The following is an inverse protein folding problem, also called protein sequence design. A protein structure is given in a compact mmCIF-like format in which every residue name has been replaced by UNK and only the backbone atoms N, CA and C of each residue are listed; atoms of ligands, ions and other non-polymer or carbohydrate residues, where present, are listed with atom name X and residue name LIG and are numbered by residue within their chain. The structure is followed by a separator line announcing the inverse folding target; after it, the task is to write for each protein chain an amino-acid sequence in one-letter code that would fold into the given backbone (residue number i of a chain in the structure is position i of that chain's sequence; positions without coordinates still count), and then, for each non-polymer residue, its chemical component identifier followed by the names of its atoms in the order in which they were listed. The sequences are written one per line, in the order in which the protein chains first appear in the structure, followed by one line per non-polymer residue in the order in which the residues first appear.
data_IF_960277067714
#
_entry.id   IF_960277067714
#
_cell.length_a   1.000
_cell.length_b   1.000
_cell.length_c   1.000
_cell.angle_alpha   90.00
_cell.angle_beta   90.00
_cell.angle_gamma   90.00
#
_symmetry.space_group_name_H-M   'P 1'
#
loop_
_entity.id
_entity.type
_entity.pdbx_description
1 polymer ?
#
# COMPACT_ATOMS: atom_id res chain seq x y z
N UNK A 1 -39.60 33.39 -0.29
CA UNK A 1 -40.08 33.94 1.79
C UNK A 1 -38.58 35.02 1.66
N UNK A 2 -39.33 35.81 2.58
CA UNK A 2 -38.54 36.72 3.19
C UNK A 2 -37.49 36.62 4.78
N UNK A 3 -36.76 37.20 4.73
CA UNK A 3 -36.07 36.86 5.88
C UNK A 3 -36.66 37.52 7.29
N UNK A 4 -36.48 37.17 8.38
CA UNK A 4 -36.83 37.87 9.95
C UNK A 4 -35.76 39.43 9.89
N UNK A 5 -34.89 39.56 9.38
CA UNK A 5 -34.02 40.50 9.65
C UNK A 5 -34.57 41.65 8.85
N UNK A 6 -34.90 42.68 9.30
CA UNK A 6 -35.41 44.17 8.46
C UNK A 6 -34.82 44.64 7.83
N UNK A 7 -33.34 44.65 8.03
CA UNK A 7 -32.59 45.30 6.81
C UNK A 7 -32.18 44.49 5.81
N UNK A 8 -32.87 43.13 5.52
CA UNK A 8 -32.24 42.60 4.51
C UNK A 8 -33.55 42.09 3.34
N UNK A 9 -34.84 42.93 4.00
CA UNK A 9 -36.41 42.60 3.07
C UNK A 9 -36.25 42.51 1.79
N UNK A 10 -35.70 43.76 1.49
CA UNK A 10 -35.22 44.30 -0.07
C UNK A 10 -34.24 44.19 -0.76
N UNK A 11 -33.21 43.25 0.60
CA UNK A 11 -31.53 43.10 -0.65
C UNK A 11 -32.06 42.39 -1.17
N UNK A 12 -31.48 42.03 -2.52
CA UNK A 12 -31.11 40.98 -3.54
C UNK A 12 -30.95 39.58 -3.30
N UNK A 13 -30.17 39.49 -1.79
CA UNK A 13 -29.76 38.68 -1.64
C UNK A 13 -30.93 37.72 -0.45
N UNK A 14 -31.96 38.61 -0.15
CA UNK A 14 -33.36 37.96 0.66
C UNK A 14 -33.88 36.74 0.71
N UNK A 15 -34.18 36.27 -0.47
CA UNK A 15 -34.35 34.82 -0.53
C UNK A 15 -33.26 33.98 -0.05
N UNK A 16 -32.11 33.79 -0.15
CA UNK A 16 -30.99 33.10 0.04
C UNK A 16 -31.04 32.94 1.43
N UNK A 17 -30.83 34.25 2.21
CA UNK A 17 -30.80 35.16 3.80
C UNK A 17 -31.79 34.41 4.38
N UNK A 18 -32.73 34.28 4.00
CA UNK A 18 -34.74 33.35 4.78
C UNK A 18 -34.06 31.83 4.53
N UNK A 19 -33.43 31.61 3.49
CA UNK A 19 -33.21 30.04 3.63
C UNK A 19 -32.41 29.77 4.20
N UNK A 20 -31.46 30.63 4.74
CA UNK A 20 -30.13 30.11 5.83
C UNK A 20 -30.56 30.36 6.91
N UNK A 21 -31.81 31.15 6.97
CA UNK A 21 -32.03 31.48 8.31
C UNK A 21 -33.02 30.01 9.02
N UNK A 22 -33.76 29.98 8.13
CA UNK A 22 -34.76 29.00 8.15
C UNK A 22 -33.83 27.35 8.50
N UNK A 23 -33.15 27.22 8.18
CA UNK A 23 -32.27 25.83 7.95
C UNK A 23 -31.37 26.15 9.14
N UNK A 24 -31.15 27.27 9.63
CA UNK A 24 -30.34 27.56 11.31
C UNK A 24 -28.87 27.79 11.10
N UNK A 25 -28.77 28.36 9.98
CA UNK A 25 -27.01 28.39 9.57
C UNK A 25 -26.49 29.81 10.03
N UNK A 26 -27.40 30.83 10.08
CA UNK A 26 -27.32 32.08 10.07
C UNK A 26 -28.72 32.55 11.32
N UNK A 27 -28.04 33.42 12.26
CA UNK A 27 -28.49 33.99 13.22
C UNK A 27 -28.28 35.25 13.23
N UNK A 28 -27.99 36.21 12.41
CA UNK A 28 -27.71 37.71 12.35
C UNK A 28 -26.67 38.31 13.51
N UNK A 29 -26.58 39.68 14.00
CA UNK A 29 -25.82 40.46 14.65
C UNK A 29 -26.80 40.55 15.54
N UNK A 30 -27.99 40.29 15.71
CA UNK A 30 -28.91 40.83 17.15
C UNK A 30 -29.90 41.58 16.28
N UNK A 31 -30.96 42.00 17.49
CA UNK A 31 -31.59 43.23 17.00
C UNK A 31 -32.36 43.20 16.01
N UNK A 32 -32.49 42.09 15.22
CA UNK A 32 -33.56 41.53 14.27
C UNK A 32 -32.45 42.04 12.69
N UNK A 33 -31.23 42.19 12.95
CA UNK A 33 -30.42 43.18 11.80
C UNK A 33 -28.84 41.78 11.44
N UNK A 34 -29.06 41.71 10.45
CA UNK A 34 -28.19 41.07 9.53
C UNK A 34 -27.01 41.63 9.03
N UNK A 35 -27.34 42.68 8.36
CA UNK A 35 -25.71 42.95 7.85
C UNK A 35 -25.41 42.59 6.36
N UNK A 36 -26.32 42.36 5.48
CA UNK A 36 -25.50 41.68 4.27
C UNK A 36 -24.85 41.88 3.15
N UNK A 37 -24.79 43.27 3.36
CA UNK A 37 -23.63 44.02 3.01
C UNK A 37 -21.89 43.96 3.48
N UNK A 38 -22.53 43.67 4.64
CA UNK A 38 -20.90 43.34 5.63
C UNK A 38 -20.26 42.55 5.50
N UNK A 39 -19.09 43.17 6.07
CA UNK A 39 -17.92 41.73 5.74
C UNK A 39 -17.67 41.25 6.94
N UNK A 40 -17.85 39.77 6.44
CA UNK A 40 -17.47 38.41 7.29
C UNK A 40 -16.36 37.54 8.01
N UNK A 41 -16.06 38.08 9.49
CA UNK A 41 -15.10 37.32 9.92
C UNK A 41 -15.21 36.03 10.09
N UNK A 42 -14.03 35.52 10.39
CA UNK A 42 -13.42 33.80 10.69
C UNK A 42 -14.16 33.27 11.34
N UNK A 43 -14.62 33.80 12.57
CA UNK A 43 -15.38 33.32 13.39
C UNK A 43 -17.17 32.71 12.75
N UNK A 44 -17.32 33.96 11.97
CA UNK A 44 -19.32 33.47 11.58
C UNK A 44 -18.62 32.88 10.25
N UNK A 45 -17.66 33.06 9.29
CA UNK A 45 -17.36 31.87 8.66
C UNK A 45 -17.63 30.24 9.06
N UNK A 46 -16.74 30.22 10.19
CA UNK A 46 -16.63 28.79 10.80
C UNK A 46 -17.89 28.26 11.01
N UNK A 47 -18.94 29.21 12.08
CA UNK A 47 -20.19 29.16 12.57
C UNK A 47 -20.80 28.54 11.37
N UNK A 48 -21.34 29.59 10.26
CA UNK A 48 -22.12 29.06 9.04
C UNK A 48 -21.32 28.02 8.23
N UNK A 49 -20.59 27.50 7.89
CA UNK A 49 -19.77 25.95 8.06
C UNK A 49 -20.17 24.93 8.76
N UNK A 50 -20.13 24.69 9.95
CA UNK A 50 -20.08 24.01 11.15
C UNK A 50 -21.89 23.66 10.82
N UNK A 51 -22.67 24.93 10.60
CA UNK A 51 -23.96 25.06 10.91
C UNK A 51 -24.65 24.50 9.53
N UNK A 52 -23.96 24.87 8.41
CA UNK A 52 -24.41 24.47 6.82
C UNK A 52 -24.02 22.47 6.79
N UNK A 53 -23.12 22.28 7.19
CA UNK A 53 -22.86 21.19 7.07
C UNK A 53 -22.64 19.88 8.39
N UNK A 54 -23.71 20.64 9.18
CA UNK A 54 -23.53 20.00 10.76
C UNK A 54 -22.55 18.87 11.23
N UNK A 55 -21.41 19.71 11.09
CA UNK A 55 -19.84 19.31 11.41
C UNK A 55 -20.05 19.11 13.18
N UNK A 56 -19.16 17.99 13.33
CA UNK A 56 -18.92 17.57 14.74
C UNK A 56 -18.05 16.91 14.82
N UNK A 57 -16.86 17.52 16.08
CA UNK A 57 -16.16 17.25 16.35
C UNK A 57 -15.87 15.97 16.84
N UNK A 58 -15.09 14.86 16.11
CA UNK A 58 -14.78 13.37 16.89
C UNK A 58 -13.75 13.37 18.08
N UNK A 59 -12.87 14.89 17.70
CA UNK A 59 -12.23 14.55 18.90
C UNK A 59 -12.71 14.70 20.39
N UNK A 60 -11.91 14.22 21.58
CA UNK A 60 -12.10 14.45 22.87
C UNK A 60 -12.29 15.85 23.24
N UNK A 61 -13.47 16.61 23.58
CA UNK A 61 -13.71 18.12 23.94
C UNK A 61 -13.05 17.88 25.38
N UNK A 62 -11.61 18.22 25.21
CA UNK A 62 -11.12 18.35 26.54
C UNK A 62 -11.18 20.03 27.10
N UNK A 63 -11.91 20.91 26.33
CA UNK A 63 -12.38 22.05 26.98
C UNK A 63 -11.20 23.09 26.89
N UNK A 64 -10.36 22.92 25.97
CA UNK A 64 -8.80 23.49 25.83
C UNK A 64 -9.08 24.21 24.22
N UNK A 65 -9.11 25.07 24.41
CA UNK A 65 -8.57 26.35 23.45
C UNK A 65 -7.55 26.33 22.39
N UNK A 66 -7.40 25.62 21.03
CA UNK A 66 -5.89 25.44 20.73
C UNK A 66 -5.20 26.63 20.17
N UNK A 67 -5.90 27.86 20.27
CA UNK A 67 -5.31 29.26 20.47
C UNK A 67 -5.96 30.19 21.44
N UNK A 68 -4.63 31.10 22.11
CA UNK A 68 -5.31 31.50 22.98
C UNK A 68 -6.33 32.46 22.83
N UNK A 69 -6.10 33.14 21.04
CA UNK A 69 -7.26 34.53 20.80
C UNK A 69 -8.29 33.22 20.48
N UNK A 70 -8.74 32.70 20.98
CA UNK A 70 -10.22 31.78 21.05
C UNK A 70 -10.53 32.35 21.89
N UNK A 71 -10.03 31.62 23.30
CA UNK A 71 -10.17 31.18 24.71
C UNK A 71 -11.25 32.41 25.06
N UNK A 72 -12.63 31.77 25.02
CA UNK A 72 -14.16 32.95 25.63
C UNK A 72 -14.77 33.27 24.41
N UNK A 73 -13.96 33.49 23.07
CA UNK A 73 -14.74 33.71 21.93
C UNK A 73 -15.59 33.30 21.86
N UNK A 74 -16.67 34.27 20.99
CA UNK A 74 -18.21 33.45 21.35
C UNK A 74 -18.20 32.03 20.17
N UNK A 75 -17.10 32.64 18.87
CA UNK A 75 -17.26 31.65 17.92
C UNK A 75 -16.26 30.39 18.33
N UNK A 76 -15.71 29.97 19.58
CA UNK A 76 -14.53 29.26 19.89
C UNK A 76 -14.93 27.95 19.74
N UNK A 77 -16.15 27.69 20.06
CA UNK A 77 -16.49 25.75 19.72
C UNK A 77 -15.99 25.88 18.22
N UNK A 78 -16.82 26.50 17.22
CA UNK A 78 -17.10 26.54 15.77
C UNK A 78 -15.47 26.66 14.95
N UNK A 79 -14.79 27.17 15.44
CA UNK A 79 -13.40 27.29 15.17
C UNK A 79 -12.56 26.37 15.83
N UNK A 80 -12.49 26.17 16.79
CA UNK A 80 -12.18 24.44 17.06
C UNK A 80 -12.84 23.51 16.41
N UNK A 81 -13.69 22.81 16.23
CA UNK A 81 -14.23 21.98 15.63
C UNK A 81 -13.49 22.25 13.90
N UNK A 82 -13.47 23.07 13.13
CA UNK A 82 -12.58 23.13 11.81
C UNK A 82 -10.99 23.00 12.18
N UNK A 83 -10.61 23.34 13.23
CA UNK A 83 -9.18 23.01 13.30
C UNK A 83 -9.07 21.30 13.70
N UNK A 84 -9.82 20.94 14.91
CA UNK A 84 -10.43 19.02 14.92
C UNK A 84 -10.26 18.56 13.33
N UNK A 85 -11.01 18.60 12.17
CA UNK A 85 -11.24 18.74 10.90
C UNK A 85 -9.91 18.59 9.93
N UNK A 86 -9.55 19.66 10.26
CA UNK A 86 -8.05 19.98 9.09
C UNK A 86 -8.50 20.87 8.03
N UNK A 87 -9.75 21.90 8.34
CA UNK A 87 -10.52 22.23 7.17
C UNK A 87 -9.61 23.87 7.62
N UNK A 88 -9.47 24.35 8.63
CA UNK A 88 -8.90 25.72 9.09
C UNK A 88 -7.71 25.40 10.21
N UNK A 89 -6.34 26.24 10.06
CA UNK A 89 -5.98 26.47 10.74
C UNK A 89 -4.79 27.32 11.03
N UNK A 90 -4.66 27.98 12.33
CA UNK A 90 -3.98 29.14 12.78
C UNK A 90 -2.90 29.80 12.00
N UNK A 91 -2.55 30.90 12.27
CA UNK A 91 -0.65 31.26 11.97
C UNK A 91 -0.32 31.43 13.32
N UNK A 92 1.20 31.53 13.07
CA UNK A 92 1.85 32.11 14.31
C UNK A 92 1.69 33.27 15.07
N UNK A 93 0.08 34.12 14.38
CA UNK A 93 -0.36 34.96 15.07
C UNK A 93 -1.64 34.60 15.66
N UNK A 94 -1.93 33.09 15.85
CA UNK A 94 -3.36 32.77 16.48
C UNK A 94 -4.39 32.65 15.36
N UNK A 95 -5.10 32.08 16.00
CA UNK A 95 -6.80 32.15 14.61
C UNK A 95 -7.38 32.90 14.02
N UNK A 96 -7.07 34.57 14.98
CA UNK A 96 -7.50 35.27 14.59
C UNK A 96 -9.23 35.42 14.23
N UNK A 97 -10.35 35.21 15.26
CA UNK A 97 -11.28 35.08 15.13
C UNK A 97 -12.12 36.31 14.49
N UNK A 98 -12.27 37.53 14.59
CA UNK A 98 -12.71 38.73 14.43
C UNK A 98 -11.97 39.13 13.34
N UNK A 99 -10.61 38.19 12.53
CA UNK A 99 -10.40 39.04 11.02
C UNK A 99 -11.53 39.12 10.49
N UNK A 100 -11.77 39.90 8.75
CA UNK A 100 -12.25 39.61 7.85
C UNK A 100 -11.58 38.44 6.86
N UNK A 101 -12.81 37.44 6.53
CA UNK A 101 -12.08 36.55 5.57
C UNK A 101 -12.52 37.20 4.43
N UNK A 102 -11.17 37.02 3.48
CA UNK A 102 -10.86 37.17 2.02
C UNK A 102 -11.89 36.28 1.29
N UNK A 103 -12.44 36.82 -0.07
CA UNK A 103 -12.79 35.36 -1.27
C UNK A 103 -12.32 33.99 -1.20
N UNK A 104 -10.89 34.12 -1.69
CA UNK A 104 -10.01 32.70 -1.56
C UNK A 104 -10.27 32.49 -0.47
N UNK A 105 -9.95 32.77 1.04
CA UNK A 105 -10.29 31.75 2.42
C UNK A 105 -11.48 31.19 2.39
N UNK A 106 -12.73 32.11 2.29
CA UNK A 106 -13.90 31.55 2.23
C UNK A 106 -14.07 30.47 0.88
N UNK A 107 -13.37 30.44 -0.32
CA UNK A 107 -13.68 29.72 -1.46
C UNK A 107 -12.87 28.15 -0.96
N UNK A 108 -11.48 28.37 0.20
CA UNK A 108 -10.50 27.18 0.51
C UNK A 108 -11.55 26.42 1.94
N UNK A 109 -11.88 27.27 2.53
CA UNK A 109 -12.72 26.42 3.91
C UNK A 109 -13.90 25.99 3.09
N UNK A 110 -14.75 26.63 2.66
CA UNK A 110 -16.13 25.58 1.28
C UNK A 110 -15.67 24.56 0.87
N UNK A 111 -14.40 24.60 0.07
CA UNK A 111 -14.20 23.41 -0.70
C UNK A 111 -13.46 22.56 0.28
N UNK A 112 -12.87 22.52 1.26
CA UNK A 112 -12.23 21.69 2.50
C UNK A 112 -13.29 20.78 2.96
N UNK A 113 -14.29 21.80 3.03
CA UNK A 113 -15.58 21.20 3.74
C UNK A 113 -16.58 20.62 2.91
N UNK A 114 -16.83 21.05 1.99
CA UNK A 114 -17.32 20.13 0.87
C UNK A 114 -17.03 18.81 0.52
N UNK A 115 -15.05 18.93 0.37
CA UNK A 115 -14.38 17.94 0.28
C UNK A 115 -14.44 16.73 1.53
N UNK A 116 -15.01 17.09 2.75
CA UNK A 116 -14.79 16.10 3.35
C UNK A 116 -16.27 15.84 3.96
N UNK A 117 -17.30 16.56 3.11
CA UNK A 117 -18.46 15.67 3.67
C UNK A 117 -18.87 14.79 2.22
N UNK A 118 -18.31 15.18 0.70
CA UNK A 118 -18.31 14.26 -0.12
C UNK A 118 -17.57 12.87 0.46
N UNK A 119 -16.27 12.70 1.33
CA UNK A 119 -15.55 12.26 1.41
C UNK A 119 -16.38 10.83 2.63
N UNK A 120 -17.45 11.88 3.70
CA UNK A 120 -18.81 11.11 4.30
C UNK A 120 -19.29 10.73 3.69
N UNK A 121 -19.88 11.27 2.82
CA UNK A 121 -21.32 10.71 2.27
C UNK A 121 -20.95 9.66 1.28
N UNK A 122 -19.98 9.61 0.42
CA UNK A 122 -19.15 8.65 -0.47
C UNK A 122 -18.26 7.78 0.21
N UNK A 123 -18.08 7.86 1.71
CA UNK A 123 -17.46 6.81 2.67
C UNK A 123 -18.35 6.14 3.94
N UNK A 124 -20.18 6.85 4.33
CA UNK A 124 -20.56 6.05 5.02
C UNK A 124 -20.68 5.11 4.08
N UNK A 125 -21.20 4.72 2.81
CA UNK A 125 -21.46 3.40 1.97
C UNK A 125 -20.28 2.30 2.31
N UNK A 126 -18.97 2.84 2.60
CA UNK A 126 -17.95 1.98 2.10
C UNK A 126 -16.85 2.11 3.34
N UNK A 127 -17.16 2.70 4.65
CA UNK A 127 -16.11 2.90 5.59
C UNK A 127 -16.47 2.24 6.78
N UNK A 128 -16.09 0.81 6.60
CA UNK A 128 -15.94 0.20 7.59
C UNK A 128 -15.19 0.78 9.02
N UNK A 129 -16.05 1.07 10.38
CA UNK A 129 -15.12 1.65 11.27
C UNK A 129 -13.76 0.37 11.61
N UNK A 130 -12.65 0.33 11.46
CA UNK A 130 -11.79 -0.95 11.45
C UNK A 130 -11.36 -0.43 13.19
N UNK A 131 -11.68 -1.42 13.83
CA UNK A 131 -11.59 -1.53 15.23
C UNK A 131 -9.92 -2.56 15.70
N UNK A 132 -9.24 -2.47 14.60
CA UNK A 132 -8.32 -3.16 14.67
C UNK A 132 -7.06 -2.72 15.64
N UNK A 133 -6.87 -3.74 16.63
CA UNK A 133 -5.63 -3.07 17.70
C UNK A 133 -4.03 -3.38 17.28
N UNK A 134 -4.34 -4.53 16.35
CA UNK A 134 -2.82 -5.18 15.45
C UNK A 134 -3.11 -5.26 13.86
N UNK A 135 -2.32 -5.96 13.62
CA UNK A 135 -1.73 -6.04 12.10
C UNK A 135 -2.83 -7.22 12.37
N UNK A 136 -2.71 -8.40 13.16
CA UNK A 136 -3.05 -9.97 13.12
C UNK A 136 -4.70 -9.85 13.08
N UNK A 137 -5.87 -8.70 13.44
CA UNK A 137 -6.78 -8.63 13.26
C UNK A 137 -7.48 -7.20 12.45
N UNK A 138 -6.33 -6.33 11.81
CA UNK A 138 -6.65 -5.61 10.40
C UNK A 138 -7.42 -6.45 9.24
N UNK A 139 -7.85 -5.35 8.71
CA UNK A 139 -8.96 -6.09 7.90
C UNK A 139 -8.42 -5.90 6.46
N UNK A 140 -7.62 -6.80 5.66
CA UNK A 140 -6.57 -6.96 4.52
C UNK A 140 -7.19 -6.71 3.54
N UNK A 141 -8.74 -6.05 3.17
CA UNK A 141 -9.11 -5.63 1.97
C UNK A 141 -9.33 -4.08 2.27
N UNK A 142 -8.48 -3.19 2.90
CA UNK A 142 -8.51 -1.85 2.83
C UNK A 142 -7.10 -1.52 2.94
N UNK A 143 -6.75 -0.16 1.84
CA UNK A 143 -5.70 0.44 1.82
C UNK A 143 -4.45 -0.06 3.03
N UNK A 144 -3.66 0.11 2.68
CA UNK A 144 -2.47 0.63 3.72
C UNK A 144 -1.61 1.90 3.27
N UNK A 145 -1.02 2.31 4.21
CA UNK A 145 -0.47 3.65 3.71
C UNK A 145 0.99 3.20 3.72
N UNK A 146 1.45 2.14 3.49
CA UNK A 146 2.51 1.80 3.17
C UNK A 146 3.23 2.47 1.69
N UNK A 147 4.25 3.02 1.52
CA UNK A 147 4.93 3.24 0.38
C UNK A 147 5.77 2.11 -0.76
N UNK A 148 5.88 2.17 -2.02
CA UNK A 148 6.79 1.02 -2.62
C UNK A 148 8.31 1.92 -1.85
N UNK A 149 8.48 2.75 -1.65
CA UNK A 149 9.65 2.99 -1.41
C UNK A 149 10.10 2.26 0.14
N UNK A 150 9.28 2.26 1.41
CA UNK A 150 9.41 1.71 2.36
C UNK A 150 9.51 0.17 1.66
N UNK A 151 9.24 -0.11 1.44
CA UNK A 151 9.38 -2.08 0.96
C UNK A 151 10.48 -2.02 0.65
N UNK A 152 10.70 -1.38 -0.54
CA UNK A 152 11.93 -1.70 -1.28
C UNK A 152 13.04 -1.51 -0.05
N UNK A 153 13.10 0.16 0.73
CA UNK A 153 14.13 0.08 1.61
C UNK A 153 14.53 -0.99 2.66
N UNK A 154 13.20 -1.71 3.15
CA UNK A 154 13.27 -2.63 3.93
C UNK A 154 14.05 -4.50 3.75
N UNK A 155 13.29 -4.24 2.76
CA UNK A 155 14.05 -5.68 1.57
C UNK A 155 15.69 -5.33 1.38
N UNK A 156 15.96 -4.16 0.99
CA UNK A 156 17.66 -4.05 0.60
C UNK A 156 18.03 -4.06 2.26
N UNK A 157 17.48 -3.07 3.02
CA UNK A 157 18.03 -3.69 4.85
C UNK A 157 18.95 -4.71 5.22
N UNK A 158 17.88 -5.32 5.05
CA UNK A 158 17.82 -6.65 5.33
C UNK A 158 18.45 -7.63 4.40
N UNK A 159 17.66 -7.47 2.96
CA UNK A 159 18.56 -8.32 2.25
C UNK A 159 18.87 -7.99 1.04
N UNK A 160 20.00 -6.84 0.85
CA UNK A 160 20.31 -6.27 0.04
C UNK A 160 20.58 -7.20 -1.87
N UNK A 161 20.69 -8.66 -1.58
CA UNK A 161 20.88 -9.50 -2.71
C UNK A 161 19.23 -9.93 -3.18
N UNK A 162 18.46 -9.49 -2.38
CA UNK A 162 17.03 -9.94 -2.69
C UNK A 162 16.52 -9.54 -4.28
N UNK A 163 16.17 -10.47 -5.04
CA UNK A 163 15.44 -10.00 -6.41
C UNK A 163 14.09 -9.12 -6.23
N UNK A 164 13.47 -9.23 -4.86
CA UNK A 164 12.21 -8.30 -4.29
C UNK A 164 12.39 -6.57 -4.31
N UNK A 165 13.86 -6.28 -4.57
CA UNK A 165 14.52 -4.93 -4.42
C UNK A 165 14.07 -4.49 -5.73
N UNK A 166 13.44 -3.34 -5.79
CA UNK A 166 12.43 -2.50 -6.77
C UNK A 166 11.46 -3.14 -7.20
N UNK A 167 10.69 -4.09 -6.55
CA UNK A 167 9.46 -4.16 -6.74
C UNK A 167 8.40 -4.01 -5.97
N UNK A 168 8.51 -3.05 -4.70
CA UNK A 168 7.57 -2.09 -4.05
C UNK A 168 6.20 -1.84 -4.76
N UNK A 169 6.82 -1.08 -5.70
CA UNK A 169 5.47 -0.46 -6.88
C UNK A 169 5.19 -1.93 -7.16
N UNK A 170 5.09 -3.09 -7.65
CA UNK A 170 3.93 -3.85 -7.94
C UNK A 170 3.30 -4.67 -6.83
N UNK A 171 3.13 -4.14 -5.57
CA UNK A 171 2.46 -4.19 -4.38
C UNK A 171 1.32 -3.62 -4.05
N UNK A 172 2.04 -2.07 -4.59
CA UNK A 172 0.88 -1.29 -4.50
C UNK A 172 -0.03 -0.99 -5.63
N UNK A 173 0.67 -1.68 -6.88
CA UNK A 173 -0.09 -2.31 -8.31
C UNK A 173 -1.19 -2.87 -7.79
N UNK A 174 -0.70 -3.99 -7.07
CA UNK A 174 -1.68 -5.15 -6.59
C UNK A 174 -2.83 -5.00 -5.68
N UNK A 175 -2.47 -3.66 -4.52
CA UNK A 175 -3.70 -3.04 -3.94
C UNK A 175 -4.30 -2.71 -4.90
N UNK A 176 -4.11 -1.75 -5.27
CA UNK A 176 -5.21 -0.81 -6.13
C UNK A 176 -6.19 -1.98 -7.25
N UNK A 177 -5.67 -2.75 -7.59
CA UNK A 177 -5.84 -3.34 -8.67
C UNK A 177 -7.01 -4.56 -8.06
N UNK A 178 -6.22 -5.29 -7.03
CA UNK A 178 -6.87 -6.57 -6.17
C UNK A 178 -7.84 -6.21 -5.16
N UNK A 179 -7.82 -5.32 -4.65
CA UNK A 179 -8.22 -4.37 -3.09
C UNK A 179 -7.76 -5.20 -1.96
N UNK A 180 -6.54 -6.21 -2.06
CA UNK A 180 -5.72 -6.56 -0.98
C UNK A 180 -4.86 -5.75 -0.20
N UNK A 181 -4.50 -5.36 0.94
CA UNK A 181 -3.50 -4.41 1.71
C UNK A 181 -2.17 -4.56 1.10
N UNK A 182 -1.29 -3.83 0.36
CA UNK A 182 -0.22 -3.76 -0.20
C UNK A 182 1.24 -4.01 1.01
N UNK A 183 0.84 -3.68 2.38
CA UNK A 183 1.85 -4.13 3.51
C UNK A 183 1.46 -5.66 4.03
N UNK A 184 0.53 -6.44 3.84
CA UNK A 184 0.15 -7.96 4.24
C UNK A 184 0.72 -8.39 2.90
N UNK A 185 0.54 -7.86 1.72
CA UNK A 185 1.61 -8.38 0.33
C UNK A 185 2.68 -8.61 0.26
N UNK A 186 3.53 -7.92 0.97
CA UNK A 186 4.70 -7.61 0.80
C UNK A 186 5.25 -8.52 2.05
N UNK A 187 4.62 -8.44 2.90
CA UNK A 187 4.89 -9.24 4.07
C UNK A 187 5.12 -10.73 3.70
N UNK A 188 3.44 -11.24 3.67
CA UNK A 188 3.21 -12.75 3.16
C UNK A 188 4.22 -13.46 1.89
N UNK A 189 5.21 -12.03 0.68
CA UNK A 189 5.78 -12.78 -0.21
C UNK A 189 7.09 -12.90 0.47
N UNK A 190 7.01 -11.76 1.46
CA UNK A 190 8.67 -12.29 1.97
C UNK A 190 8.67 -13.23 3.05
N UNK A 191 7.78 -14.06 3.79
CA UNK A 191 7.81 -15.16 4.61
C UNK A 191 7.56 -16.15 3.50
N UNK A 192 7.01 -15.82 2.42
CA UNK A 192 6.94 -17.67 1.69
C UNK A 192 8.30 -18.04 0.67
N UNK A 193 8.57 -16.81 0.32
CA UNK A 193 10.01 -16.61 -0.47
C UNK A 193 10.91 -16.85 0.06
N UNK A 194 10.99 -16.52 1.64
CA UNK A 194 12.34 -15.73 2.45
C UNK A 194 13.21 -15.40 1.60
N UNK A 195 12.45 -13.92 1.10
CA UNK A 195 12.68 -12.62 0.55
C UNK A 195 13.04 -12.81 -0.89
N UNK A 196 12.16 -14.00 -1.51
CA UNK A 196 12.89 -14.21 -3.32
C UNK A 196 13.51 -14.90 -3.36
N UNK A 197 14.24 -15.74 -2.30
CA UNK A 197 15.80 -15.95 -2.80
C UNK A 197 15.57 -17.87 -2.67
N UNK A 198 13.94 -18.15 -2.13
CA UNK A 198 14.10 -19.41 -2.46
C UNK A 198 13.90 -19.75 -4.12
N UNK A 199 14.69 -21.26 -3.84
CA UNK A 199 14.65 -21.72 -5.53
C UNK A 199 13.68 -21.49 -6.57
N UNK A 200 12.34 -21.99 -6.14
CA UNK A 200 11.15 -21.98 -7.11
C UNK A 200 10.83 -20.25 -7.06
N UNK A 201 11.24 -19.18 -5.79
CA UNK A 201 10.92 -17.68 -6.10
C UNK A 201 11.43 -17.37 -7.20
N UNK A 202 13.07 -17.51 -6.95
CA UNK A 202 13.94 -16.94 -7.65
C UNK A 202 13.54 -17.50 -9.10
N UNK A 203 13.95 -19.02 -9.54
CA UNK A 203 14.42 -19.65 -11.34
C UNK A 203 12.73 -19.21 -11.74
N UNK A 204 11.38 -19.23 -10.65
CA UNK A 204 10.26 -19.42 -11.43
C UNK A 204 9.30 -18.00 -11.14
N UNK A 205 9.94 -16.85 -10.88
CA UNK A 205 9.51 -15.94 -9.82
C UNK A 205 7.98 -16.03 -9.20
N UNK A 206 8.00 -17.34 -8.77
CA UNK A 206 6.80 -17.96 -8.15
C UNK A 206 7.27 -17.98 -6.56
N UNK A 207 6.69 -16.82 -6.20
CA UNK A 207 6.73 -16.20 -5.03
C UNK A 207 5.89 -16.88 -3.60
N UNK A 208 5.14 -17.53 -4.16
CA UNK A 208 3.88 -18.27 -2.79
C UNK A 208 3.71 -19.84 -3.71
N UNK A 209 4.60 -20.30 -3.71
CA UNK A 209 4.60 -21.28 -3.88
C UNK A 209 3.18 -22.31 -5.08
N UNK A 210 3.09 -21.48 -6.05
CA UNK A 210 1.83 -21.81 -6.91
C UNK A 210 1.91 -23.09 -7.65
N UNK A 211 0.99 -23.89 -7.38
CA UNK A 211 1.21 -25.85 -8.01
C UNK A 211 2.57 -26.27 -7.58
N UNK A 212 3.35 -25.84 -6.43
CA UNK A 212 4.34 -26.80 -5.51
C UNK A 212 3.86 -27.76 -4.96
N UNK A 213 3.78 -28.60 -5.88
CA UNK A 213 3.20 -30.01 -4.56
C UNK A 213 4.25 -30.79 -3.72
N UNK A 214 3.37 -31.63 -3.24
CA UNK A 214 4.49 -32.78 -2.81
C UNK A 214 4.96 -33.37 -3.33
N UNK A 215 6.03 -34.07 -3.10
CA UNK A 215 7.14 -34.99 -3.94
C UNK A 215 8.11 -34.35 -5.47
N UNK A 216 7.64 -33.47 -5.66
CA UNK A 216 8.77 -32.77 -6.46
C UNK A 216 8.43 -31.18 -6.44
N UNK A 217 8.19 -30.27 -5.53
CA UNK A 217 8.05 -29.17 -5.65
C UNK A 217 8.55 -28.09 -6.69
N UNK A 218 9.70 -28.13 -7.12
CA UNK A 218 10.08 -27.69 -8.23
C UNK A 218 9.43 -27.83 -9.37
N UNK A 219 9.25 -29.43 -9.63
CA UNK A 219 8.95 -29.68 -10.95
C UNK A 219 7.28 -29.11 -11.87
N UNK A 220 6.52 -29.26 -10.27
CA UNK A 220 5.15 -28.97 -10.64
C UNK A 220 5.07 -27.33 -10.16
N UNK A 221 5.50 -26.70 -9.76
CA UNK A 221 5.67 -25.10 -9.52
C UNK A 221 5.46 -24.37 -11.20
N UNK A 222 4.38 -23.49 -11.13
CA UNK A 222 3.72 -22.83 -12.56
C UNK A 222 5.59 -21.50 -12.45
N UNK A 223 5.70 -21.43 -13.81
CA UNK A 223 7.15 -20.53 -14.13
C UNK A 223 5.98 -19.12 -13.89
N UNK A 224 6.14 -17.90 -13.55
CA UNK A 224 5.41 -16.98 -13.44
C UNK A 224 6.11 -15.77 -14.50
N UNK A 225 5.48 -15.09 -15.45
CA UNK A 225 6.06 -14.27 -16.35
C UNK A 225 7.31 -13.19 -15.63
N UNK A 226 6.82 -12.86 -14.33
CA UNK A 226 7.09 -11.55 -13.58
C UNK A 226 7.04 -11.75 -12.12
N UNK A 227 7.42 -11.27 -10.99
CA UNK A 227 7.50 -11.10 -9.58
C UNK A 227 6.32 -10.39 -9.66
N UNK A 228 5.96 -9.33 -10.47
CA UNK A 228 4.71 -8.51 -10.49
C UNK A 228 3.59 -9.71 -10.77
N UNK A 229 3.63 -10.70 -11.69
CA UNK A 229 2.55 -11.49 -11.95
C UNK A 229 2.35 -12.10 -11.16
N UNK A 230 3.46 -12.56 -10.43
CA UNK A 230 3.34 -13.35 -9.24
C UNK A 230 2.28 -12.61 -7.73
N UNK A 231 2.81 -11.27 -7.62
CA UNK A 231 2.35 -10.66 -6.61
C UNK A 231 0.38 -10.34 -7.03
N UNK A 232 0.25 -10.16 -8.26
CA UNK A 232 -1.14 -9.71 -8.89
C UNK A 232 -2.21 -10.98 -8.77
N UNK A 233 -1.32 -12.26 -8.95
CA UNK A 233 -2.19 -13.15 -9.05
C UNK A 233 -2.74 -13.75 -7.41
N UNK A 234 -1.39 -13.96 -6.56
CA UNK A 234 -1.46 -14.18 -5.44
C UNK A 234 -2.76 -12.94 -4.39
N UNK A 235 -2.57 -11.60 -4.99
CA UNK A 235 -3.01 -10.98 -4.57
C UNK A 235 -4.77 -10.86 -4.88
N UNK A 236 -5.64 -11.71 -6.29
CA UNK A 236 -6.62 -11.99 -6.56
C UNK A 236 -6.75 -13.27 -6.21
N UNK A 237 -5.85 -14.25 -5.38
CA UNK A 237 -6.26 -15.75 -5.02
C UNK A 237 -7.09 -15.25 -3.82
N UNK A 238 -5.87 -14.61 -2.86
CA UNK A 238 -6.54 -14.39 -1.54
C UNK A 238 -7.53 -13.57 -1.49
N UNK A 239 -7.49 -12.66 -1.92
CA UNK A 239 -9.08 -11.80 -1.98
C UNK A 239 -10.45 -12.77 -2.49
N UNK A 240 -9.94 -13.54 -3.53
CA UNK A 240 -11.34 -14.13 -4.12
C UNK A 240 -11.74 -15.42 -2.92
N UNK A 241 -10.78 -15.79 -2.43
CA UNK A 241 -10.84 -17.12 -1.68
C UNK A 241 -10.65 -17.48 -0.27
N UNK A 242 -10.20 -15.87 0.30
CA UNK A 242 -9.87 -15.77 1.71
C UNK A 242 -10.86 -14.65 2.18
N UNK A 243 -10.66 -13.65 1.41
CA UNK A 243 -11.35 -12.56 2.19
C UNK A 243 -12.39 -11.45 1.59
N UNK A 244 -13.05 -12.13 0.77
CA UNK A 244 -14.73 -11.97 0.76
C UNK A 244 -15.45 -13.14 1.41
N UNK A 245 -16.49 -12.81 1.74
CA UNK A 245 -17.44 -13.76 2.30
C UNK A 245 -17.64 -14.70 1.75
N UNK A 246 -17.93 -14.57 0.27
CA UNK A 246 -18.31 -16.17 -0.73
C UNK A 246 -17.45 -17.06 -1.20
N UNK A 247 -15.89 -16.37 -0.50
CA UNK A 247 -14.70 -16.76 -0.82
C UNK A 247 -15.08 -18.49 0.37
N UNK A 248 -14.40 -19.39 -0.37
CA UNK A 248 -14.55 -20.79 -0.47
C UNK A 248 -13.61 -21.35 0.91
N UNK A 249 -12.59 -20.77 1.27
CA UNK A 249 -11.90 -20.57 2.61
C UNK A 249 -12.13 -18.72 3.30
N UNK A 250 -12.99 -18.39 3.70
CA UNK A 250 -13.60 -17.52 4.11
C UNK A 250 -13.67 -17.29 5.60
N UNK A 251 -13.23 -17.29 6.50
CA UNK A 251 -12.90 -16.98 8.08
C UNK A 251 -13.18 -15.54 8.82
N UNK A 252 -13.34 -14.60 7.88
CA UNK A 252 -12.94 -12.98 8.49
C UNK A 252 -11.92 -12.72 7.56
N UNK A 253 -12.02 -11.29 7.20
CA UNK A 253 -11.11 -10.77 6.15
C UNK A 253 -9.90 -10.53 7.20
N UNK A 254 -9.29 -11.08 7.89
CA UNK A 254 -7.82 -10.94 8.67
C UNK A 254 -6.75 -11.76 8.49
N UNK A 255 -5.41 -11.43 9.12
CA UNK A 255 -4.98 -12.40 9.26
C UNK A 255 -4.81 -13.67 10.03
N UNK A 256 -5.54 -13.35 11.37
CA UNK A 256 -5.91 -14.56 11.75
C UNK A 256 -7.28 -15.39 11.44
N UNK A 257 -7.93 -14.85 10.50
CA UNK A 257 -9.45 -15.55 9.96
C UNK A 257 -8.41 -16.21 8.69
N UNK A 258 -7.59 -15.53 7.88
CA UNK A 258 -6.88 -16.52 6.96
C UNK A 258 -6.14 -17.96 7.14
N UNK A 259 -5.21 -17.81 8.29
CA UNK A 259 -4.93 -18.70 9.37
C UNK A 259 -5.47 -20.18 9.21
N UNK A 260 -7.04 -19.71 9.45
CA UNK A 260 -7.98 -20.90 9.81
C UNK A 260 -7.82 -22.14 8.70
N UNK A 261 -7.66 -21.43 7.71
CA UNK A 261 -7.25 -22.14 6.28
C UNK A 261 -6.46 -22.09 5.24
N UNK A 262 -5.70 -21.01 5.36
CA UNK A 262 -4.15 -20.99 4.99
C UNK A 262 -2.90 -21.66 5.21
N UNK A 263 -2.69 -21.81 6.00
CA UNK A 263 -1.42 -22.55 6.61
C UNK A 263 -1.93 -23.38 7.93
N UNK A 264 -1.13 -24.83 7.67
CA UNK A 264 -1.31 -25.99 9.09
C UNK A 264 -0.32 -24.90 10.31
N UNK A 265 0.61 -24.41 9.84
CA UNK A 265 0.94 -23.39 11.42
C UNK A 265 0.61 -22.35 11.90
N UNK A 266 0.07 -22.38 12.92
CA UNK A 266 -0.76 -21.83 14.17
C UNK A 266 -0.31 -20.73 14.16
N UNK A 267 1.14 -20.40 13.99
CA UNK A 267 1.67 -19.22 14.50
C UNK A 267 2.19 -18.28 12.61
N UNK A 268 1.64 -18.96 11.91
CA UNK A 268 1.45 -17.93 10.49
C UNK A 268 1.01 -16.73 10.74
N UNK A 269 -0.39 -16.68 10.97
CA UNK A 269 -0.91 -14.92 11.03
C UNK A 269 0.49 -13.79 12.19
N UNK A 270 1.03 -14.68 13.12
CA UNK A 270 1.72 -14.01 13.86
C UNK A 270 3.04 -14.07 13.17
N UNK A 271 3.33 -14.45 12.24
CA UNK A 271 4.45 -14.59 11.94
C UNK A 271 4.63 -12.98 10.46
N UNK A 272 3.22 -13.34 9.88
CA UNK A 272 3.26 -12.39 8.91
C UNK A 272 3.27 -10.61 9.59
N UNK A 273 2.29 -10.82 10.54
CA UNK A 273 2.16 -9.24 11.07
C UNK A 273 3.22 -8.92 12.07
N UNK A 274 4.44 -9.44 12.37
CA UNK A 274 5.85 -9.65 12.99
C UNK A 274 6.69 -8.83 12.08
N UNK A 275 6.25 -9.50 10.20
CA UNK A 275 7.01 -8.75 9.83
C UNK A 275 6.78 -7.33 8.81
N UNK A 276 4.70 -7.38 8.44
CA UNK A 276 4.93 -5.86 8.91
C UNK A 276 4.78 -4.92 9.47
N UNK A 277 5.06 -5.59 11.50
CA UNK A 277 5.67 -4.94 12.13
C UNK A 277 6.92 -4.42 12.12
N UNK A 278 7.42 -4.80 11.51
CA UNK A 278 9.13 -4.33 11.01
C UNK A 278 9.34 -3.71 10.05
N UNK A 279 8.69 -3.91 8.77
CA UNK A 279 8.18 -2.65 8.13
C UNK A 279 7.86 -1.43 8.31
N UNK A 280 6.46 -1.24 9.15
CA UNK A 280 5.92 0.16 9.55
C UNK A 280 5.02 -0.31 10.90
N UNK A 281 5.53 0.06 12.12
CA UNK A 281 4.57 -0.30 13.01
C UNK A 281 3.17 0.58 12.59
N UNK A 282 2.09 -0.75 13.37
CA UNK A 282 0.92 -0.36 13.85
C UNK A 282 0.67 1.05 13.96
N UNK A 283 -0.27 1.57 13.46
CA UNK A 283 -0.84 3.20 14.13
C UNK A 283 -2.49 2.74 13.44
N UNK A 284 -3.25 2.80 14.31
CA UNK A 284 -4.65 2.47 14.40
C UNK A 284 -5.10 3.65 13.39
N UNK A 285 -4.82 4.80 13.75
CA UNK A 285 -4.83 6.06 12.87
C UNK A 285 -4.87 5.91 11.51
N UNK A 286 -3.40 5.24 10.90
CA UNK A 286 -3.75 5.03 9.45
C UNK A 286 -4.72 4.15 8.68
N UNK A 287 -5.60 3.34 9.84
CA UNK A 287 -7.01 2.20 9.37
C UNK A 287 -8.42 2.72 10.02
N UNK A 288 -8.00 3.61 10.91
CA UNK A 288 -9.47 4.00 11.37
C UNK A 288 -10.21 4.42 10.46
N UNK A 289 -10.36 4.92 9.43
CA UNK A 289 -11.00 5.41 8.19
C UNK A 289 -10.54 5.09 7.21
N UNK A 290 -10.11 3.84 7.08
CA UNK A 290 -9.45 3.45 5.49
C UNK A 290 -10.48 3.35 4.53
N UNK A 291 -10.32 2.97 3.29
CA UNK A 291 -11.36 3.20 2.76
C UNK A 291 -11.20 1.78 2.27
N UNK A 292 -12.36 0.94 2.51
CA UNK A 292 -12.65 -0.40 1.20
C UNK A 292 -11.67 -0.38 0.16
N UNK A 293 -11.01 -1.46 -0.22
CA UNK A 293 -10.83 -1.15 -1.38
C UNK A 293 -11.52 -1.97 -2.53
N UNK A 294 -11.96 -2.13 -3.83
CA UNK A 294 -13.09 -2.26 -4.92
C UNK A 294 -11.76 -3.55 -5.52
N UNK A 295 -12.79 -5.14 -5.64
CA UNK A 295 -12.39 -6.10 -5.83
C UNK A 295 -12.11 -5.70 -7.75
N UNK A 296 -11.36 -6.10 -8.02
CA UNK A 296 -11.46 -6.71 -9.84
C UNK A 296 -11.34 -7.77 -9.93
N UNK A 297 -12.24 -8.54 -10.88
CA UNK A 297 -12.18 -9.78 -11.15
C UNK A 297 -11.32 -10.33 -12.10
N UNK A 298 -10.37 -9.71 -13.21
CA UNK A 298 -9.31 -9.59 -13.89
C UNK A 298 -8.34 -10.70 -13.46
N UNK A 299 -8.23 -11.96 -13.95
CA UNK A 299 -6.87 -12.44 -13.48
C UNK A 299 -6.54 -13.01 -14.56
N UNK A 300 -5.12 -13.34 -13.98
CA UNK A 300 -3.71 -13.99 -14.79
C UNK A 300 -4.33 -15.99 -15.09
N UNK A 301 -4.64 -16.03 -15.93
CA UNK A 301 -4.89 -17.10 -16.15
C UNK A 301 -3.60 -18.67 -16.44
N UNK A 302 -3.64 -18.93 -14.86
CA UNK A 302 -2.53 -19.86 -14.06
C UNK A 302 -2.47 -21.46 -14.93
N UNK A 303 -3.68 -21.64 -15.61
CA UNK A 303 -3.52 -23.06 -15.96
C UNK A 303 -2.36 -23.24 -17.85
N UNK A 304 -2.98 -21.93 -18.19
CA UNK A 304 -2.32 -21.54 -19.13
C UNK A 304 -1.29 -21.17 -19.42
N UNK A 305 -0.14 -21.45 -18.08
CA UNK A 305 1.00 -21.24 -17.64
C UNK A 305 2.11 -22.28 -17.57
N UNK A 306 3.18 -22.65 -18.63
CA UNK A 306 4.04 -23.48 -17.99
C UNK A 306 4.54 -23.99 -17.26
N UNK A 307 5.58 -24.64 -16.73
CA UNK A 307 6.11 -25.51 -15.15
C UNK A 307 7.41 -25.08 -15.66
N UNK A 308 7.65 -24.99 -16.82
CA UNK A 308 8.81 -24.90 -17.26
C UNK A 308 9.58 -23.80 -17.40
N UNK A 309 10.89 -23.34 -16.61
CA UNK A 309 11.70 -22.15 -17.56
C UNK A 309 11.77 -22.05 -18.92
N UNK A 310 11.51 -21.04 -19.69
CA UNK A 310 11.76 -20.71 -20.71
C UNK A 310 13.27 -20.30 -20.88
N UNK A 311 14.18 -21.30 -21.24
CA UNK A 311 15.55 -21.18 -21.52
C UNK A 311 16.21 -20.47 -23.06
N UNK A 312 16.50 -19.51 -23.05
CA UNK A 312 16.86 -19.58 -24.49
C UNK A 312 18.17 -20.13 -24.78
N UNK A 313 17.68 -20.99 -26.04
CA UNK A 313 18.83 -22.04 -26.40
C UNK A 313 20.10 -21.26 -27.33
N UNK A 314 21.18 -21.75 -27.24
CA UNK A 314 22.20 -21.92 -27.90
C UNK A 314 22.47 -22.74 -28.94
N UNK A 315 22.90 -22.55 -30.56
CA UNK A 315 23.43 -23.55 -31.12
C UNK A 315 24.85 -24.35 -30.48
N UNK A 316 24.49 -25.51 -31.07
CA UNK A 316 26.15 -26.31 -30.45
C UNK A 316 27.38 -25.91 -31.08
N UNK A 317 27.85 -25.58 -30.14
CA UNK A 317 29.20 -25.57 -30.53
C UNK A 317 29.93 -23.34 -29.69
N UNK A 318 28.27 -23.14 -30.08
CA UNK A 318 28.41 -21.45 -29.32
C UNK A 318 29.36 -21.12 -28.21
N UNK A 319 30.30 -20.00 -28.57
CA UNK A 319 31.48 -20.12 -27.63
C UNK A 319 30.93 -18.26 -26.92
N UNK A 320 31.77 -18.10 -26.02
CA UNK A 320 31.36 -16.83 -25.51
C UNK A 320 32.86 -16.40 -24.71
N UNK A 321 33.42 -15.38 -24.60
CA UNK A 321 34.46 -15.22 -24.05
C UNK A 321 34.38 -14.26 -22.80
N UNK A 322 35.15 -14.75 -21.39
CA UNK A 322 35.09 -14.31 -20.22
C UNK A 322 35.71 -12.74 -20.66
N UNK A 323 35.19 -11.47 -19.84
CA UNK A 323 35.38 -10.03 -19.98
C UNK A 323 35.56 -9.18 -18.89
N UNK A 324 35.38 -9.86 -17.53
CA UNK A 324 34.91 -9.85 -15.98
C UNK A 324 36.05 -10.57 -15.14
N UNK A 325 36.70 -10.20 -14.08
CA UNK A 325 37.60 -10.48 -13.50
C UNK A 325 36.68 -11.15 -12.06
N UNK A 326 35.19 -10.40 -12.31
CA UNK A 326 34.34 -10.66 -11.43
C UNK A 326 33.58 -12.21 -12.15
N UNK A 327 33.97 -12.74 -12.81
CA UNK A 327 33.39 -13.86 -13.43
C UNK A 327 33.26 -15.13 -12.66
N UNK A 328 32.15 -14.86 -11.29
CA UNK A 328 31.92 -16.34 -10.82
C UNK A 328 31.50 -17.53 -11.76
N UNK A 329 31.97 -18.71 -11.19
CA UNK A 329 31.21 -19.96 -11.88
C UNK A 329 30.87 -20.51 -10.77
N UNK A 330 29.50 -21.78 -10.87
CA UNK A 330 28.94 -22.48 -10.15
C UNK A 330 28.69 -24.01 -10.71
N UNK A 331 28.85 -25.04 -9.97
CA UNK A 331 28.19 -26.29 -10.26
C UNK A 331 27.43 -26.69 -10.55
N UNK A 332 25.92 -25.85 -9.94
CA UNK A 332 24.81 -25.91 -9.95
C UNK A 332 23.97 -24.43 -10.42
N UNK A 333 23.00 -24.78 -10.69
CA UNK A 333 22.14 -23.35 -10.94
C UNK A 333 22.45 -22.88 -9.56
N UNK A 334 22.31 -21.54 -9.77
CA UNK A 334 23.05 -20.65 -8.60
C UNK A 334 22.53 -20.70 -7.17
N UNK A 335 20.93 -21.35 -6.67
CA UNK A 335 20.26 -20.77 -5.48
C UNK A 335 19.83 -22.41 -5.20
N UNK A 336 20.78 -23.51 -4.95
CA UNK A 336 20.47 -24.43 -3.97
C UNK A 336 20.87 -23.90 -2.43
N UNK A 337 20.06 -22.94 -2.02
CA UNK A 337 20.27 -22.05 -0.43
C UNK A 337 19.17 -23.13 -0.07
N UNK A 338 20.32 -23.97 0.77
CA UNK A 338 19.58 -24.92 1.63
C UNK A 338 19.39 -24.09 2.86
N UNK A 339 17.87 -23.40 3.24
CA UNK A 339 17.85 -22.68 4.42
C UNK A 339 18.01 -23.42 5.75
N UNK A 340 19.15 -23.54 6.26
CA UNK A 340 19.53 -24.61 7.88
C UNK A 340 18.60 -23.15 8.88
N UNK A 341 17.74 -24.26 9.38
CA UNK A 341 17.14 -23.81 10.79
C UNK A 341 17.43 -22.27 11.54
N UNK A 342 16.52 -21.22 11.45
CA UNK A 342 15.94 -20.30 12.61
C UNK A 342 16.75 -19.06 12.63
N UNK A 343 18.66 -19.82 13.27
CA UNK A 343 19.19 -18.93 13.72
C UNK A 343 20.66 -18.56 12.55
N UNK A 344 20.74 -19.12 11.57
CA UNK A 344 22.04 -19.39 10.53
C UNK A 344 21.33 -19.18 8.50
N UNK A 345 21.51 -18.06 8.48
CA UNK A 345 21.34 -18.32 6.47
C UNK A 345 22.41 -17.74 6.81
N UNK A 346 23.50 -19.20 6.56
CA UNK A 346 24.41 -19.18 5.81
C UNK A 346 23.72 -20.09 4.25
N UNK A 347 24.06 -19.08 3.51
CA UNK A 347 23.93 -19.37 2.06
C UNK A 347 25.75 -19.96 1.72
N UNK A 348 25.09 -21.66 1.72
CA UNK A 348 25.64 -22.27 0.71
C UNK A 348 26.15 -21.60 -0.50
N UNK A 349 27.43 -21.44 -0.70
CA UNK A 349 27.48 -20.84 -1.85
C UNK A 349 28.14 -21.78 -2.76
N UNK A 350 27.43 -22.24 -3.64
CA UNK A 350 27.62 -23.19 -4.70
C UNK A 350 28.63 -23.00 -5.39
N UNK A 351 29.37 -21.83 -5.62
CA UNK A 351 30.61 -21.27 -5.91
C UNK A 351 31.81 -22.17 -6.39
N UNK A 352 31.75 -22.30 -7.46
CA UNK A 352 33.67 -22.94 -7.49
C UNK A 352 34.29 -22.64 -7.36
N UNK A 353 34.68 -21.12 -8.32
CA UNK A 353 35.91 -20.59 -8.63
C UNK A 353 35.47 -19.28 -9.16
N UNK A 354 36.53 -18.73 -10.31
CA UNK A 354 36.42 -17.22 -11.24
C UNK A 354 36.52 -17.94 -12.49
N UNK A 355 36.32 -17.37 -13.34
CA UNK A 355 36.95 -17.65 -14.61
C UNK A 355 37.96 -16.77 -15.38
N UNK A 356 38.86 -17.07 -15.56
CA UNK A 356 39.98 -15.73 -16.25
C UNK A 356 39.49 -15.18 -17.29
N UNK A 357 39.44 -13.85 -17.54
CA UNK A 357 38.94 -13.38 -18.03
C UNK A 357 40.19 -13.18 -19.75
N UNK A 358 39.49 -13.56 -20.91
CA UNK A 358 40.42 -13.89 -22.44
C UNK A 358 39.74 -15.68 -21.69
N UNK A 359 39.06 -15.86 -21.24
CA UNK A 359 38.49 -17.74 -21.32
C UNK A 359 37.70 -17.81 -22.56
N UNK A 360 38.02 -18.65 -23.39
CA UNK A 360 37.14 -19.24 -24.56
C UNK A 360 36.08 -20.16 -23.83
N UNK A 361 34.74 -20.26 -23.35
CA UNK A 361 33.96 -20.77 -22.92
C UNK A 361 32.90 -21.76 -23.78
N UNK A 362 32.63 -22.82 -24.15
CA UNK A 362 31.48 -22.97 -24.98
C UNK A 362 29.76 -22.75 -23.99
N UNK A 363 28.65 -22.56 -24.66
CA UNK A 363 27.47 -21.62 -23.74
C UNK A 363 26.56 -22.49 -24.32
N UNK A 364 25.62 -22.97 -23.44
CA UNK A 364 24.12 -23.82 -24.00
C UNK A 364 23.19 -23.01 -23.99
N UNK A 365 22.63 -22.69 -22.70
CA UNK A 365 20.86 -21.74 -22.63
C UNK A 365 21.56 -21.06 -21.52
N UNK A 366 20.61 -20.31 -21.62
CA UNK A 366 20.29 -19.10 -20.70
C UNK A 366 18.75 -18.96 -20.39
N UNK A 367 19.18 -18.29 -19.15
CA UNK A 367 17.58 -18.11 -18.09
C UNK A 367 17.28 -16.77 -18.27
N UNK A 368 15.82 -16.84 -18.44
CA UNK A 368 15.73 -15.04 -18.24
C UNK A 368 16.41 -14.32 -17.03
N UNK A 369 16.68 -14.53 -15.83
CA UNK A 369 17.58 -13.96 -14.87
C UNK A 369 18.51 -13.53 -15.10
N UNK A 370 19.39 -13.64 -16.73
CA UNK A 370 20.52 -13.76 -17.17
C UNK A 370 22.12 -14.88 -16.99
N UNK A 371 21.49 -16.14 -16.42
CA UNK A 371 22.16 -17.11 -16.35
C UNK A 371 22.41 -17.87 -17.24
N UNK A 372 23.92 -18.04 -17.46
CA UNK A 372 24.15 -18.83 -18.67
C UNK A 372 25.14 -20.29 -18.17
N UNK A 373 24.36 -21.08 -18.76
CA UNK A 373 24.89 -22.09 -18.86
C UNK A 373 26.07 -23.12 -19.51
N UNK A 374 27.40 -23.05 -19.01
CA UNK A 374 28.51 -23.21 -19.60
C UNK A 374 29.34 -24.14 -19.29
N UNK A 375 30.27 -25.24 -20.25
CA UNK A 375 31.31 -25.34 -20.13
C UNK A 375 33.09 -25.22 -20.49
N UNK A 376 33.93 -25.47 -19.87
CA UNK A 376 35.15 -24.95 -20.19
C UNK A 376 35.87 -25.77 -21.60
N UNK A 377 35.15 -27.37 -21.84
CA UNK A 377 35.56 -27.80 -22.75
C UNK A 377 34.06 -28.06 -23.90
N UNK A 378 34.43 -28.55 -25.17
CA UNK A 378 32.71 -28.45 -25.97
C UNK A 378 32.29 -30.51 -24.83
N UNK A 379 30.86 -30.32 -24.58
CA UNK A 379 30.19 -31.01 -24.53
C UNK A 379 31.07 -31.13 -23.00
N UNK A 380 31.47 -30.76 -22.09
CA UNK A 380 32.05 -31.18 -20.84
C UNK A 380 31.19 -31.14 -19.20
N UNK A 381 31.53 -31.04 -18.13
CA UNK A 381 31.02 -30.23 -16.88
C UNK A 381 30.04 -29.40 -17.28
N UNK A 382 28.76 -28.89 -16.86
CA UNK A 382 28.28 -27.81 -17.01
C UNK A 382 28.28 -27.21 -15.31
N UNK A 383 28.48 -25.81 -15.83
CA UNK A 383 28.74 -24.68 -14.62
C UNK A 383 27.69 -23.40 -15.59
N UNK A 384 27.29 -22.42 -14.49
CA UNK A 384 26.29 -21.35 -14.76
C UNK A 384 27.42 -19.87 -14.05
N UNK A 385 27.20 -18.96 -15.04
CA UNK A 385 27.77 -17.99 -14.95
C UNK A 385 26.74 -16.32 -15.19
N UNK A 386 27.16 -15.62 -14.91
CA UNK A 386 26.01 -14.72 -15.26
C UNK A 386 26.40 -13.84 -16.74
N UNK A 387 25.57 -13.57 -17.93
CA UNK A 387 25.94 -13.37 -18.90
C UNK A 387 26.64 -11.80 -19.34
N UNK A 388 26.29 -11.15 -18.39
CA UNK A 388 27.42 -10.02 -17.81
C UNK A 388 28.80 -9.94 -17.75
N UNK A 389 29.15 -11.15 -17.70
CA UNK A 389 30.32 -11.36 -17.69
C UNK A 389 31.02 -11.67 -18.93
N UNK A 390 30.22 -12.27 -19.56
CA UNK A 390 30.58 -12.59 -20.82
C UNK A 390 30.67 -11.62 -22.31
N UNK A 391 31.29 -12.31 -23.19
CA UNK A 391 31.07 -11.03 -25.11
C UNK A 391 31.00 -12.60 -25.74
N UNK A 392 29.55 -11.97 -26.50
CA UNK A 392 29.19 -12.98 -27.59
C UNK A 392 29.94 -12.98 -28.62
#
# INVERSE_FOLDING_TARGET
AKPSFTDSQDHWGAPYIAAAETAGIIKGEGNGIFNPSGKVTRAAMATMLVNAYKLQSTAHDNGQSKFEDLKGHWGEKFANILIDLNISNGTDNGWQPDRFITRAEAAQLTAKTDMLQQNQNNGLKDKEIITATSYEDLNLTVASKITAQEIDSFIATYHSDSPLVGHGQDFINAQNQYGVNAHYLAAHAILESGYGKSEIAYQKHNLFGLRAYDGDPFKYAKYLPSYGDSIAYNANYVRERYLEESGMYYNGPTLTGMNVKYASDKGWAKKIAGIMERIKPFHVEDYTYAKKLPKNPETLDVDALSNNIPYNMYEDGTTANVVSTAAYYHVSYPFNLKIKSKSDVAVEDNKVGTVTPGTTIFIYREDPNGWVEFSFEANGEKYWTLKNKLSM
#
